data_IF_887522261286
#
_entry.id   IF_887522261286
#
_cell.length_a   1.000
_cell.length_b   1.000
_cell.length_c   1.000
_cell.angle_alpha   90.00
_cell.angle_beta   90.00
_cell.angle_gamma   90.00
#
_symmetry.space_group_name_H-M   'P 1'
#
loop_
_entity.id
_entity.type
_entity.pdbx_description
1 polymer ?
#
# COMPACT_ATOMS: atom_id res chain seq x y z
N UNK A 1 24.22 19.92 35.42
CA UNK A 1 23.80 20.45 34.12
C UNK A 1 22.99 19.51 33.82
N UNK A 2 21.54 19.50 34.00
CA UNK A 2 20.20 18.33 33.52
C UNK A 2 20.04 18.51 32.47
N UNK A 3 20.61 17.14 31.60
CA UNK A 3 20.47 16.98 29.99
C UNK A 3 18.86 16.51 30.11
N UNK A 4 18.02 17.53 30.11
CA UNK A 4 16.85 17.28 29.31
C UNK A 4 16.90 17.01 28.08
N UNK A 5 16.83 15.41 27.64
CA UNK A 5 17.09 14.75 26.76
C UNK A 5 15.18 15.16 26.35
N UNK A 6 14.55 16.42 25.69
CA UNK A 6 13.29 16.27 25.47
C UNK A 6 13.04 15.27 24.57
N UNK A 7 12.42 14.19 24.36
CA UNK A 7 12.26 13.20 22.94
C UNK A 7 11.98 13.94 21.95
N UNK A 8 12.56 13.79 20.84
CA UNK A 8 11.74 14.19 19.65
C UNK A 8 10.38 14.13 19.32
N UNK A 9 9.71 14.94 18.85
CA UNK A 9 8.38 14.59 18.62
C UNK A 9 8.11 13.41 17.45
N UNK A 10 7.82 12.10 17.85
CA UNK A 10 7.91 10.81 16.64
C UNK A 10 8.04 11.57 15.41
N UNK A 11 8.55 11.34 14.63
CA UNK A 11 8.45 12.00 13.04
C UNK A 11 7.71 10.83 12.58
N UNK A 12 6.61 10.63 12.30
CA UNK A 12 5.84 9.65 11.61
C UNK A 12 5.81 9.76 10.08
N UNK A 13 6.01 10.97 9.81
CA UNK A 13 5.99 11.65 8.23
C UNK A 13 6.96 10.57 7.31
N UNK A 14 7.95 9.86 7.94
CA UNK A 14 8.97 8.99 7.42
C UNK A 14 7.94 7.78 6.86
N UNK A 15 7.23 7.57 7.68
CA UNK A 15 6.16 6.06 8.02
C UNK A 15 4.95 6.29 6.77
N UNK A 16 4.01 7.46 6.98
CA UNK A 16 3.40 8.08 6.29
C UNK A 16 4.24 8.01 4.92
N UNK A 17 4.85 8.73 4.24
CA UNK A 17 5.73 8.23 2.82
C UNK A 17 6.16 6.80 2.35
N UNK A 18 6.28 5.94 3.43
CA UNK A 18 6.73 4.55 2.94
C UNK A 18 5.10 4.19 2.73
N UNK A 19 4.41 4.50 3.51
CA UNK A 19 3.16 4.03 3.37
C UNK A 19 2.27 4.14 1.80
N UNK A 20 2.86 5.53 1.20
CA UNK A 20 2.08 5.90 0.24
C UNK A 20 2.95 5.57 -1.01
N UNK A 21 3.62 5.15 -0.65
CA UNK A 21 4.96 4.70 -1.53
C UNK A 21 4.17 2.73 -2.05
N UNK A 22 4.40 2.25 -1.03
CA UNK A 22 3.72 1.00 -0.72
C UNK A 22 1.97 0.84 -1.63
N UNK A 23 1.59 1.83 -1.01
CA UNK A 23 0.26 2.30 -1.81
C UNK A 23 0.10 2.17 -3.37
N UNK A 24 0.79 3.41 -3.81
CA UNK A 24 1.61 3.83 -5.46
C UNK A 24 1.72 2.39 -5.96
N UNK A 25 2.48 1.69 -5.73
CA UNK A 25 3.23 0.29 -5.96
C UNK A 25 1.96 -0.48 -6.10
N UNK A 26 1.33 -0.71 -5.26
CA UNK A 26 0.16 -2.01 -4.93
C UNK A 26 -1.29 -1.64 -6.26
N UNK A 27 -1.11 0.08 -6.23
CA UNK A 27 -2.39 0.28 -7.70
C UNK A 27 -1.52 0.33 -8.60
N UNK A 28 -0.72 0.27 -9.08
CA UNK A 28 0.35 0.33 -9.98
C UNK A 28 0.26 -1.68 -10.25
N UNK A 29 0.58 -2.41 -9.56
CA UNK A 29 0.41 -3.37 -9.82
C UNK A 29 -0.88 -4.42 -9.99
N UNK A 30 -1.81 -3.68 -9.53
CA UNK A 30 -3.10 -4.06 -9.49
C UNK A 30 -3.82 -3.62 -11.15
N UNK A 31 -3.46 -2.38 -11.77
CA UNK A 31 -3.40 -2.27 -12.90
C UNK A 31 -2.70 -3.10 -13.56
N UNK A 32 -1.65 -3.12 -14.08
CA UNK A 32 -0.96 -3.89 -14.49
C UNK A 32 -1.24 -5.30 -14.95
N UNK A 33 -1.60 -5.75 -13.95
CA UNK A 33 -2.52 -7.16 -13.71
C UNK A 33 -3.64 -7.40 -14.08
N UNK A 34 -4.08 -6.03 -14.34
CA UNK A 34 -5.94 -6.47 -14.85
C UNK A 34 -5.54 -6.16 -16.30
N UNK A 35 -4.78 -5.26 -16.76
CA UNK A 35 -4.47 -5.46 -18.54
C UNK A 35 -3.71 -6.79 -19.00
N UNK A 36 -3.11 -7.31 -17.98
CA UNK A 36 -2.37 -8.77 -18.37
C UNK A 36 -3.93 -9.55 -18.11
N UNK A 37 -4.72 -9.68 -17.16
CA UNK A 37 -5.89 -10.64 -17.42
C UNK A 37 -6.82 -10.48 -18.12
N UNK A 38 -6.54 -9.04 -19.12
CA UNK A 38 -7.52 -8.76 -20.21
C UNK A 38 -6.99 -10.21 -21.61
N UNK A 39 -5.56 -10.29 -21.56
CA UNK A 39 -4.98 -11.02 -22.46
C UNK A 39 -4.34 -12.43 -21.93
N UNK A 40 -5.38 -12.79 -21.08
CA UNK A 40 -4.57 -14.15 -20.39
C UNK A 40 -5.66 -15.31 -20.74
N UNK A 41 -5.81 -16.69 -20.43
CA UNK A 41 -6.52 -17.49 -20.64
C UNK A 41 -7.16 -17.63 -19.16
N UNK A 42 -8.68 -17.96 -19.81
CA UNK A 42 -9.73 -18.05 -18.54
C UNK A 42 -9.48 -18.49 -16.86
N UNK A 43 -8.67 -19.68 -17.12
CA UNK A 43 -7.48 -20.01 -15.86
C UNK A 43 -6.81 -18.99 -15.29
N UNK A 44 -5.72 -18.51 -16.08
CA UNK A 44 -4.99 -17.35 -15.67
C UNK A 44 -5.65 -15.74 -15.34
N UNK A 45 -6.60 -15.77 -15.83
CA UNK A 45 -7.73 -14.33 -15.72
C UNK A 45 -8.09 -14.66 -14.02
N UNK A 46 -8.71 -15.75 -13.95
CA UNK A 46 -9.25 -16.06 -12.46
C UNK A 46 -8.29 -16.32 -11.49
N UNK A 47 -7.37 -16.51 -11.51
CA UNK A 47 -5.89 -16.69 -10.70
C UNK A 47 -5.35 -14.84 -10.43
N UNK A 48 -5.00 -14.37 -11.48
CA UNK A 48 -5.17 -12.70 -11.30
C UNK A 48 -6.04 -12.02 -10.59
N UNK A 49 -7.49 -12.04 -11.63
CA UNK A 49 -8.35 -11.86 -10.31
C UNK A 49 -8.56 -11.65 -8.73
N UNK A 50 -8.45 -12.76 -8.50
CA UNK A 50 -8.41 -13.44 -7.20
C UNK A 50 -7.14 -12.88 -6.23
N UNK A 51 -6.01 -12.49 -7.22
CA UNK A 51 -5.01 -11.44 -6.45
C UNK A 51 -5.19 -9.78 -6.45
N UNK A 52 -6.19 -9.59 -7.33
CA UNK A 52 -6.43 -8.35 -6.84
C UNK A 52 -7.55 -8.18 -6.49
N UNK A 53 -8.34 -8.94 -6.31
CA UNK A 53 -9.27 -8.82 -4.84
C UNK A 53 -8.65 -9.07 -3.47
N UNK A 54 -7.37 -9.33 -3.55
CA UNK A 54 -6.09 -9.11 -2.44
C UNK A 54 -5.80 -7.54 -2.48
N UNK A 55 -5.09 -7.53 -2.76
CA UNK A 55 -4.70 -6.14 -3.28
C UNK A 55 -5.72 -4.93 -2.68
N UNK A 56 -6.48 -5.13 -3.31
CA UNK A 56 -7.88 -4.07 -2.82
C UNK A 56 -8.16 -4.05 -1.25
N UNK A 57 -7.86 -5.18 -0.69
CA UNK A 57 -7.98 -5.22 0.84
C UNK A 57 -6.75 -4.66 1.36
N UNK A 58 -5.71 -4.95 0.51
CA UNK A 58 -4.28 -4.34 1.35
C UNK A 58 -4.50 -2.66 0.93
N UNK A 59 -4.94 -2.28 -0.38
CA UNK A 59 -5.35 -0.86 -0.31
C UNK A 59 -6.15 -0.27 0.37
N UNK A 60 -7.13 -0.71 0.60
CA UNK A 60 -8.05 -0.26 2.03
C UNK A 60 -7.47 0.30 3.23
N UNK A 61 -6.88 -0.92 3.51
CA UNK A 61 -6.02 -0.80 4.68
C UNK A 61 -4.59 -0.08 4.96
N UNK A 62 -4.03 -0.21 3.82
CA UNK A 62 -2.72 1.06 3.56
C UNK A 62 -3.60 2.58 3.51
N UNK A 63 -4.71 2.89 2.98
CA UNK A 63 -5.51 4.18 3.26
C UNK A 63 -5.88 4.77 4.83
N UNK A 64 -5.97 3.35 5.49
CA UNK A 64 -6.87 3.72 6.80
C UNK A 64 -5.15 4.10 7.64
N UNK A 65 -4.50 3.33 7.26
CA UNK A 65 -3.22 3.72 8.06
C UNK A 65 -2.32 4.51 8.22
N UNK A 66 -1.97 5.37 6.32
CA UNK A 66 -1.53 6.62 6.08
C UNK A 66 -2.46 7.73 6.90
N UNK A 67 -4.07 7.29 7.28
CA UNK A 67 -4.91 8.26 7.56
C UNK A 67 -4.31 8.69 8.72
N UNK A 68 -4.04 7.60 9.95
CA UNK A 68 -3.72 7.02 11.24
C UNK A 68 -2.50 8.07 11.62
N UNK A 69 -1.60 7.50 10.39
CA UNK A 69 -0.36 8.51 10.87
C UNK A 69 0.02 9.90 10.18
N UNK A 70 -1.28 10.53 9.60
CA UNK A 70 -1.01 11.67 9.05
C UNK A 70 -1.34 12.83 10.12
#
# INVERSE_FOLDING_TARGET
MSNQYQPNPDDRSDNAEKLQETLQNTIDNFNEAKETAELSSEKDRAVIEAKNERRLESIEFLKNEIKDES
#
